data_IF_660820889489
#
_entry.id   IF_660820889489
#
_cell.length_a   1.000
_cell.length_b   1.000
_cell.length_c   1.000
_cell.angle_alpha   90.00
_cell.angle_beta   90.00
_cell.angle_gamma   90.00
#
_symmetry.space_group_name_H-M   'P 1'
#
loop_
_entity.id
_entity.type
_entity.pdbx_description
1 polymer ?
#
# COMPACT_ATOMS: atom_id res chain seq x y z
N UNK A 1 87.85 53.31 68.39
CA UNK A 1 87.68 54.55 67.28
C UNK A 1 87.14 54.58 66.20
N UNK A 2 86.59 55.19 65.53
CA UNK A 2 85.97 55.75 64.47
C UNK A 2 86.74 54.82 63.24
N UNK A 3 86.05 54.20 62.49
CA UNK A 3 85.17 55.01 61.13
C UNK A 3 84.62 53.77 60.23
N UNK A 4 84.18 54.50 59.15
CA UNK A 4 83.03 53.56 58.64
C UNK A 4 83.73 53.20 56.79
N UNK A 5 83.19 52.49 56.82
CA UNK A 5 82.26 51.73 55.21
C UNK A 5 83.52 52.11 53.84
N UNK A 6 83.70 50.85 53.35
CA UNK A 6 82.93 50.90 52.02
C UNK A 6 82.50 49.94 51.41
N UNK A 7 81.38 49.56 50.51
CA UNK A 7 81.00 48.21 49.92
C UNK A 7 81.80 48.24 48.44
N UNK A 8 81.80 46.82 48.17
CA UNK A 8 81.92 46.81 46.61
C UNK A 8 81.57 45.22 46.50
N UNK A 9 80.56 44.72 45.73
CA UNK A 9 80.06 43.72 45.09
C UNK A 9 80.73 42.75 44.82
N UNK A 10 80.54 41.46 45.37
CA UNK A 10 80.86 40.36 44.55
C UNK A 10 79.86 39.42 44.25
N UNK A 11 79.52 38.71 42.79
CA UNK A 11 78.53 38.37 42.11
C UNK A 11 78.70 37.04 43.19
N UNK A 12 77.40 36.75 43.28
CA UNK A 12 76.92 35.57 43.81
C UNK A 12 75.92 34.55 42.27
N UNK A 13 76.72 33.69 41.37
CA UNK A 13 76.07 32.58 40.51
C UNK A 13 75.08 31.98 41.52
N UNK A 14 74.19 31.75 41.72
CA UNK A 14 73.10 30.56 41.61
C UNK A 14 72.15 30.29 41.52
N UNK A 15 72.08 29.46 40.60
CA UNK A 15 70.95 28.28 40.44
C UNK A 15 69.70 28.93 39.85
N UNK A 16 68.63 29.51 39.07
CA UNK A 16 67.43 29.13 38.71
C UNK A 16 66.91 28.07 39.22
N UNK A 17 66.37 28.62 40.90
CA UNK A 17 65.59 27.18 41.44
C UNK A 17 64.33 27.01 40.58
N UNK A 18 63.61 27.00 39.64
CA UNK A 18 62.48 26.21 39.69
C UNK A 18 61.83 25.58 40.78
N UNK A 19 61.16 26.60 41.05
CA UNK A 19 60.35 25.66 42.43
C UNK A 19 59.16 24.44 41.30
N UNK A 20 59.44 23.42 41.55
CA UNK A 20 58.60 22.48 40.97
C UNK A 20 57.87 22.49 42.18
N UNK A 21 56.07 22.44 42.52
CA UNK A 21 55.37 22.53 43.36
C UNK A 21 55.30 21.28 44.62
N UNK A 22 56.13 21.27 45.32
CA UNK A 22 56.36 20.38 46.60
C UNK A 22 55.16 19.58 46.89
N UNK A 23 54.48 18.21 47.10
CA UNK A 23 53.43 17.98 47.44
C UNK A 23 53.58 17.79 49.13
N UNK A 24 52.58 18.79 49.19
CA UNK A 24 52.17 19.41 50.55
C UNK A 24 51.68 18.70 51.67
N UNK A 25 52.02 18.36 52.81
CA UNK A 25 51.57 17.28 53.46
C UNK A 25 49.96 17.56 54.71
N UNK A 26 48.98 18.03 53.85
CA UNK A 26 47.61 18.40 54.33
C UNK A 26 46.51 17.99 53.04
N UNK A 27 46.46 17.28 52.14
CA UNK A 27 45.61 16.91 51.08
C UNK A 27 45.54 15.62 50.58
N UNK A 28 46.83 14.83 50.68
CA UNK A 28 47.07 13.63 50.26
C UNK A 28 46.90 12.20 51.43
N UNK A 29 45.99 11.70 51.87
CA UNK A 29 46.14 10.58 52.30
C UNK A 29 46.05 9.36 52.10
N UNK A 30 47.29 8.99 51.73
CA UNK A 30 47.24 7.16 51.96
C UNK A 30 47.22 6.39 52.84
N UNK A 31 45.79 5.68 53.43
CA UNK A 31 45.61 5.03 54.22
C UNK A 31 44.60 4.06 53.96
N UNK A 32 45.13 2.73 53.84
CA UNK A 32 44.68 1.15 53.44
C UNK A 32 44.29 1.81 52.32
N UNK A 33 45.15 2.17 51.14
CA UNK A 33 45.73 2.17 49.62
C UNK A 33 44.63 2.70 48.72
N UNK A 34 44.07 3.80 49.47
CA UNK A 34 42.92 4.96 48.63
C UNK A 34 43.99 6.02 48.69
N UNK A 35 43.93 6.99 47.60
CA UNK A 35 44.45 8.15 47.65
C UNK A 35 43.20 9.25 47.23
N UNK A 36 43.07 9.78 48.31
CA UNK A 36 42.24 11.57 48.24
C UNK A 36 42.61 12.71 47.58
N UNK A 37 42.10 13.33 47.20
CA UNK A 37 42.69 14.67 46.98
C UNK A 37 41.77 15.99 47.07
N UNK A 38 41.79 16.44 48.30
CA UNK A 38 40.77 17.65 48.69
C UNK A 38 39.46 16.91 49.66
N UNK A 39 39.95 15.37 50.25
CA UNK A 39 39.41 15.27 51.59
C UNK A 39 39.93 14.33 51.85
N UNK A 40 39.49 13.89 53.41
CA UNK A 40 40.17 13.23 54.12
C UNK A 40 38.84 11.64 54.43
N UNK A 41 37.84 11.68 53.74
CA UNK A 41 37.00 10.79 54.48
C UNK A 41 36.60 9.82 52.83
N UNK A 42 37.35 9.83 51.79
CA UNK A 42 37.51 8.74 50.64
C UNK A 42 36.44 7.41 51.37
N UNK A 43 36.01 6.78 50.22
CA UNK A 43 36.17 5.48 50.28
C UNK A 43 36.10 4.38 48.82
N UNK A 44 36.82 5.11 47.94
CA UNK A 44 37.48 5.29 47.05
C UNK A 44 39.05 5.35 46.65
N UNK A 45 39.31 4.24 46.10
CA UNK A 45 40.78 4.32 46.13
C UNK A 45 41.28 5.62 45.02
N UNK A 46 40.72 5.83 44.64
CA UNK A 46 41.04 7.47 43.56
C UNK A 46 40.31 8.48 43.89
N UNK A 47 39.83 9.33 44.55
CA UNK A 47 38.90 10.75 45.30
C UNK A 47 39.07 12.16 44.71
N UNK A 48 38.88 12.92 44.16
CA UNK A 48 38.84 14.06 43.73
C UNK A 48 37.76 15.10 44.35
N UNK A 49 37.80 15.84 45.45
CA UNK A 49 36.48 16.83 45.67
C UNK A 49 37.23 18.59 45.73
N UNK A 50 35.86 19.10 45.51
CA UNK A 50 36.87 20.58 45.10
C UNK A 50 35.08 20.74 45.87
N UNK A 51 34.65 22.56 45.78
CA UNK A 51 33.41 23.13 45.92
C UNK A 51 32.86 23.89 44.90
N UNK A 52 33.74 23.74 43.59
CA UNK A 52 33.26 24.94 42.45
C UNK A 52 32.85 23.81 41.38
N UNK A 53 32.39 24.37 40.05
CA UNK A 53 31.45 23.66 38.90
C UNK A 53 32.73 22.74 38.39
N UNK A 54 34.24 22.91 37.92
CA UNK A 54 35.18 22.29 37.72
C UNK A 54 36.13 21.33 37.96
N UNK A 55 35.37 20.25 38.86
CA UNK A 55 36.15 19.66 39.63
C UNK A 55 36.37 17.77 38.64
N UNK A 56 37.07 18.07 37.45
CA UNK A 56 36.91 17.54 36.36
C UNK A 56 38.57 16.73 36.25
N UNK A 57 38.67 15.73 35.79
CA UNK A 57 39.93 14.40 35.80
C UNK A 57 40.73 14.80 34.59
N UNK A 58 40.94 15.66 34.33
CA UNK A 58 41.95 16.30 32.73
C UNK A 58 42.54 15.03 32.36
N UNK A 59 42.74 14.42 31.57
CA UNK A 59 43.58 13.65 30.83
C UNK A 59 43.59 14.09 29.60
N UNK A 60 45.38 14.68 29.28
CA UNK A 60 45.48 15.54 28.36
C UNK A 60 47.09 14.70 27.27
N UNK A 61 47.11 14.91 26.10
CA UNK A 61 48.31 14.52 25.33
C UNK A 61 48.42 16.00 24.31
N UNK A 62 49.36 16.71 24.27
CA UNK A 62 49.75 17.50 23.19
C UNK A 62 50.05 17.19 21.88
N UNK A 63 50.15 15.58 21.79
CA UNK A 63 50.37 15.21 19.94
C UNK A 63 48.99 14.66 19.59
N UNK A 64 48.69 14.86 18.64
CA UNK A 64 47.46 14.51 17.73
C UNK A 64 47.48 12.69 17.78
N UNK A 65 47.54 12.35 19.60
CA UNK A 65 47.28 10.79 19.93
C UNK A 65 46.75 10.91 20.92
N UNK A 66 46.51 9.56 21.19
CA UNK A 66 45.34 9.11 22.35
C UNK A 66 45.65 9.82 23.86
N UNK A 67 44.43 10.28 24.15
CA UNK A 67 44.05 11.02 25.40
C UNK A 67 43.07 10.28 26.08
N UNK A 68 43.20 9.57 26.99
CA UNK A 68 41.98 8.69 27.78
C UNK A 68 42.86 7.93 28.70
N UNK A 69 42.10 7.04 29.28
CA UNK A 69 42.31 5.95 30.46
C UNK A 69 41.75 4.53 29.68
N UNK A 70 43.02 3.54 30.14
CA UNK A 70 43.30 2.24 29.62
C UNK A 70 42.45 1.63 30.59
N UNK A 71 41.92 0.36 30.28
CA UNK A 71 41.10 -0.17 30.93
C UNK A 71 41.33 -2.17 30.58
N UNK A 72 42.20 -2.00 31.71
CA UNK A 72 42.77 -3.84 31.71
C UNK A 72 42.28 -4.84 32.38
N UNK A 73 41.76 -5.93 32.12
CA UNK A 73 41.56 -7.17 33.26
C UNK A 73 41.86 -8.42 32.19
N UNK A 74 42.41 -9.39 33.02
CA UNK A 74 42.80 -10.99 32.27
C UNK A 74 41.40 -11.39 31.16
N UNK A 75 40.37 -10.62 31.15
CA UNK A 75 39.35 -11.13 29.74
C UNK A 75 39.37 -10.28 28.37
N UNK A 76 40.12 -8.63 28.84
CA UNK A 76 39.44 -7.41 28.04
C UNK A 76 40.36 -6.45 28.48
N UNK A 77 40.68 -5.46 27.37
CA UNK A 77 41.64 -4.38 27.77
C UNK A 77 41.07 -3.48 26.74
N UNK A 78 40.85 -2.28 27.20
CA UNK A 78 39.92 -0.85 26.50
C UNK A 78 40.73 -0.07 26.62
N UNK A 79 40.59 0.88 25.45
CA UNK A 79 40.84 2.53 25.75
C UNK A 79 39.80 3.25 25.53
N UNK A 80 39.08 4.49 26.77
CA UNK A 80 38.21 5.02 26.14
C UNK A 80 38.93 6.71 26.37
N UNK A 81 38.78 7.31 25.06
CA UNK A 81 39.17 9.15 25.37
C UNK A 81 39.19 9.34 24.13
N UNK A 82 40.09 10.42 23.63
CA UNK A 82 39.74 11.66 22.18
C UNK A 82 41.36 10.83 21.94
N UNK A 83 40.62 10.24 20.53
CA UNK A 83 42.03 10.52 19.45
C UNK A 83 42.10 8.85 19.36
N UNK A 84 41.55 8.09 20.15
CA UNK A 84 42.15 6.84 20.52
C UNK A 84 41.91 5.72 19.35
N UNK A 85 42.49 5.07 18.41
CA UNK A 85 43.07 4.27 17.63
C UNK A 85 42.03 4.89 15.89
N UNK A 86 41.96 6.09 16.14
CA UNK A 86 41.52 7.15 14.61
C UNK A 86 42.58 8.39 14.46
N UNK A 87 43.26 8.97 15.28
CA UNK A 87 44.16 10.34 15.43
C UNK A 87 43.38 11.17 14.82
N UNK A 88 42.34 11.53 15.43
CA UNK A 88 41.39 12.63 14.73
C UNK A 88 40.59 13.21 15.83
N UNK A 89 40.19 14.16 15.92
CA UNK A 89 38.93 14.86 16.82
C UNK A 89 37.67 13.63 16.58
N UNK A 90 37.52 13.30 17.77
CA UNK A 90 36.98 11.87 18.41
C UNK A 90 36.89 11.65 19.83
N UNK A 91 36.12 11.45 20.04
CA UNK A 91 35.59 10.30 21.66
C UNK A 91 35.06 9.16 20.83
N UNK A 92 36.30 8.26 21.39
CA UNK A 92 36.27 6.74 20.88
C UNK A 92 36.29 5.85 21.97
N UNK A 93 35.91 4.57 21.81
CA UNK A 93 35.78 3.12 22.79
C UNK A 93 36.41 2.58 21.76
N UNK A 94 37.65 1.91 22.41
CA UNK A 94 38.60 1.14 21.09
C UNK A 94 39.13 -0.24 21.88
N UNK A 95 38.80 -1.51 21.26
CA UNK A 95 39.03 -2.75 22.14
C UNK A 95 40.94 -3.00 22.12
N UNK A 96 41.46 -2.64 22.72
CA UNK A 96 42.88 -3.02 22.32
C UNK A 96 43.39 -4.54 22.00
N UNK A 97 42.37 -5.46 22.59
CA UNK A 97 42.64 -7.03 22.43
C UNK A 97 42.57 -7.23 20.83
N UNK A 98 41.53 -6.81 20.27
CA UNK A 98 40.68 -6.75 19.21
C UNK A 98 41.54 -5.67 18.04
N UNK A 99 42.08 -4.87 18.22
CA UNK A 99 42.57 -3.48 17.79
C UNK A 99 41.67 -3.09 16.84
N UNK A 100 40.14 -3.08 17.63
CA UNK A 100 39.08 -2.72 16.79
C UNK A 100 38.41 -1.32 17.27
N UNK A 101 37.89 -0.16 16.63
CA UNK A 101 37.10 0.92 17.84
C UNK A 101 35.92 -0.01 17.61
N UNK A 102 35.48 -0.05 18.92
CA UNK A 102 34.07 -0.35 18.92
C UNK A 102 32.47 0.96 18.74
N UNK A 103 32.92 2.06 19.60
CA UNK A 103 32.45 3.08 19.46
C UNK A 103 32.88 4.24 19.51
N UNK A 104 32.64 5.29 17.76
CA UNK A 104 32.87 6.78 17.60
C UNK A 104 32.30 7.25 17.79
N UNK A 105 32.55 8.76 18.53
CA UNK A 105 31.58 10.23 18.19
C UNK A 105 32.89 11.04 17.68
N UNK A 106 32.43 11.07 16.14
CA UNK A 106 33.98 11.87 15.65
C UNK A 106 33.18 13.62 15.87
N UNK A 107 33.94 14.10 15.04
CA UNK A 107 34.37 15.73 15.19
C UNK A 107 33.02 16.61 14.85
N UNK A 108 32.16 15.73 14.06
CA UNK A 108 31.01 16.27 13.30
C UNK A 108 29.72 16.00 14.39
N UNK A 109 29.99 15.31 15.51
CA UNK A 109 28.93 14.76 16.50
C UNK A 109 27.98 13.24 16.01
N UNK A 110 28.44 12.58 15.07
CA UNK A 110 27.90 11.41 14.22
C UNK A 110 28.80 10.44 15.43
N UNK A 111 27.56 9.67 15.91
CA UNK A 111 28.17 8.41 16.26
C UNK A 111 27.96 6.96 15.63
N UNK A 112 28.97 6.18 15.59
CA UNK A 112 29.51 5.21 14.74
C UNK A 112 29.46 3.65 16.02
N UNK A 113 28.43 3.03 15.84
CA UNK A 113 28.67 1.63 16.23
C UNK A 113 29.42 0.24 15.43
N UNK A 114 30.33 -0.38 15.80
CA UNK A 114 31.07 -1.13 14.64
C UNK A 114 31.65 -0.29 13.52
N UNK A 115 31.88 1.08 13.66
CA UNK A 115 32.34 1.64 12.45
C UNK A 115 33.35 2.63 12.83
N UNK A 116 34.78 2.78 12.45
CA UNK A 116 35.26 4.27 12.65
C UNK A 116 35.17 5.34 11.39
N UNK A 117 34.26 5.08 10.87
CA UNK A 117 33.96 5.68 9.81
C UNK A 117 32.53 6.58 9.42
N UNK A 118 31.61 6.79 10.45
CA UNK A 118 30.28 7.15 10.51
C UNK A 118 29.73 8.08 8.96
N UNK A 119 29.07 7.15 8.58
CA UNK A 119 28.20 7.68 7.04
C UNK A 119 28.03 9.20 6.67
N UNK A 120 28.72 9.91 6.21
CA UNK A 120 27.58 11.75 6.08
C UNK A 120 26.43 11.18 6.27
N UNK A 121 25.97 12.52 6.48
CA UNK A 121 24.34 12.58 6.98
C UNK A 121 23.56 11.56 8.28
N UNK A 122 24.09 10.77 8.47
CA UNK A 122 23.57 9.78 9.47
C UNK A 122 24.24 10.26 11.01
N UNK A 123 23.13 10.83 12.01
CA UNK A 123 23.83 10.72 13.12
C UNK A 123 24.36 9.59 14.21
N UNK A 124 23.41 8.56 13.74
CA UNK A 124 24.10 7.22 14.34
C UNK A 124 23.71 6.25 13.26
N UNK A 125 25.21 5.52 12.72
CA UNK A 125 25.76 4.80 11.96
C UNK A 125 26.14 3.63 12.39
N UNK A 126 25.67 2.20 12.36
CA UNK A 126 25.86 1.34 12.84
C UNK A 126 26.28 0.12 11.80
N UNK A 127 27.02 -0.21 11.97
CA UNK A 127 27.90 -1.66 11.19
C UNK A 127 27.20 -2.78 11.52
N UNK A 128 26.05 -3.23 11.17
CA UNK A 128 25.58 -4.75 11.39
C UNK A 128 23.80 -4.43 12.22
N UNK A 129 23.67 -5.53 13.01
CA UNK A 129 22.00 -5.53 12.78
C UNK A 129 21.82 -4.37 14.21
N UNK A 130 20.90 -3.59 13.93
CA UNK A 130 20.14 -3.21 15.22
C UNK A 130 19.16 -3.78 15.47
N UNK A 131 19.45 -4.03 17.14
CA UNK A 131 17.85 -4.36 17.67
C UNK A 131 17.11 -3.73 18.61
N UNK A 132 16.31 -2.85 18.28
CA UNK A 132 15.25 -2.22 19.12
C UNK A 132 14.02 -2.76 20.04
N UNK A 133 14.25 -2.90 21.33
CA UNK A 133 13.31 -3.85 22.27
C UNK A 133 12.00 -3.44 22.31
N UNK A 134 11.83 -1.82 21.50
CA UNK A 134 9.98 -1.83 21.82
C UNK A 134 10.33 -0.88 20.07
N UNK A 135 9.72 0.42 20.44
CA UNK A 135 8.72 1.11 19.29
C UNK A 135 10.41 2.12 18.63
N UNK A 136 10.84 2.39 17.53
CA UNK A 136 11.41 3.37 17.28
C UNK A 136 10.40 4.91 16.48
N UNK A 137 10.80 5.80 17.42
CA UNK A 137 9.84 7.00 16.92
C UNK A 137 10.72 8.04 15.88
N UNK A 138 10.57 8.10 14.92
CA UNK A 138 10.97 9.35 13.84
C UNK A 138 10.25 10.52 13.42
N UNK A 139 10.42 11.58 13.81
CA UNK A 139 10.09 12.63 13.19
C UNK A 139 9.85 13.00 11.28
N UNK A 140 10.66 12.13 10.65
CA UNK A 140 10.86 11.84 9.22
C UNK A 140 10.76 10.59 8.84
N UNK A 141 10.93 10.49 7.65
CA UNK A 141 10.66 8.98 7.00
C UNK A 141 11.92 8.47 7.48
N UNK A 142 11.31 7.08 6.77
CA UNK A 142 12.07 5.26 7.63
C UNK A 142 12.31 4.72 5.80
N UNK A 143 13.58 5.42 5.13
CA UNK A 143 13.90 4.61 4.68
C UNK A 143 14.45 2.88 4.66
N UNK A 144 13.88 1.95 3.94
CA UNK A 144 13.89 0.31 3.96
C UNK A 144 14.66 0.26 2.44
N UNK A 145 15.77 -0.44 2.13
CA UNK A 145 16.16 -0.91 1.07
C UNK A 145 15.74 -2.23 0.58
N UNK A 146 15.52 -3.59 2.05
CA UNK A 146 15.24 -4.58 1.98
C UNK A 146 14.66 -4.90 3.13
N UNK A 147 12.77 -4.66 3.01
CA UNK A 147 12.31 -5.23 4.30
C UNK A 147 11.87 -6.25 3.94
N UNK A 148 12.46 -7.39 4.40
CA UNK A 148 11.60 -9.02 4.65
C UNK A 148 10.71 -8.65 5.87
N UNK A 149 10.04 -8.09 5.59
CA UNK A 149 8.76 -7.96 7.00
C UNK A 149 7.95 -9.44 6.51
N UNK A 150 8.74 -10.58 7.02
CA UNK A 150 8.02 -11.43 7.38
C UNK A 150 7.00 -11.72 8.60
N UNK A 151 6.91 -10.89 9.35
CA UNK A 151 6.46 -10.65 10.52
C UNK A 151 6.19 -8.63 11.00
N UNK A 152 5.67 -8.25 10.52
CA UNK A 152 4.98 -6.83 10.87
C UNK A 152 4.05 -7.02 12.25
N UNK A 153 4.61 -7.37 13.44
CA UNK A 153 3.49 -7.92 14.94
C UNK A 153 3.15 -6.45 15.18
N UNK A 154 2.05 -6.11 14.83
CA UNK A 154 1.58 -4.81 15.29
C UNK A 154 1.31 -4.78 16.73
N UNK A 155 2.01 -4.22 17.46
CA UNK A 155 2.31 -4.37 18.90
C UNK A 155 0.52 -4.15 19.50
N UNK A 156 0.05 -5.41 20.09
CA UNK A 156 -1.19 -5.11 21.06
C UNK A 156 -2.42 -4.56 20.26
N UNK A 157 -2.97 -5.48 19.05
CA UNK A 157 -4.74 -5.48 19.20
C UNK A 157 -4.98 -4.56 17.46
N UNK A 158 -4.10 -4.17 16.74
CA UNK A 158 -4.76 -3.47 15.53
C UNK A 158 -3.67 -4.15 14.36
N UNK A 159 -3.89 -5.58 13.99
CA UNK A 159 -3.92 -5.30 12.67
C UNK A 159 -5.27 -5.05 11.69
N UNK A 160 -5.56 -4.00 10.67
CA UNK A 160 -6.14 -3.43 9.54
C UNK A 160 -5.66 -2.84 8.98
N UNK A 161 -4.61 -1.84 8.78
CA UNK A 161 -4.78 -1.15 7.54
C UNK A 161 -3.19 -0.99 7.13
N UNK A 162 -2.53 -1.55 6.34
CA UNK A 162 -1.44 -1.06 5.54
C UNK A 162 -1.61 0.25 4.70
N UNK A 163 -1.40 1.65 5.37
CA UNK A 163 -1.80 2.90 4.52
C UNK A 163 -0.55 3.19 3.78
N UNK A 164 -0.54 3.00 2.18
CA UNK A 164 0.12 3.43 1.11
C UNK A 164 -0.61 4.30 0.10
N UNK A 165 0.47 5.55 -0.37
CA UNK A 165 -0.22 6.14 -1.46
C UNK A 165 -0.26 5.80 -2.30
N UNK A 166 0.56 4.58 -3.27
CA UNK A 166 0.77 3.80 -3.96
C UNK A 166 1.67 2.35 -3.89
N UNK A 167 0.79 1.43 -3.96
CA UNK A 167 1.57 0.18 -4.13
C UNK A 167 1.91 -0.49 -5.28
N UNK A 168 3.30 -0.19 -5.79
CA UNK A 168 3.96 -1.06 -6.97
C UNK A 168 4.15 -2.59 -6.63
N UNK A 169 4.06 -3.55 -7.28
CA UNK A 169 4.74 -4.59 -7.30
C UNK A 169 4.81 -5.09 -8.88
N UNK A 170 5.82 -5.78 -9.00
CA UNK A 170 7.12 -6.03 -9.75
C UNK A 170 6.41 -7.14 -10.52
N UNK A 171 6.58 -6.62 -11.60
CA UNK A 171 5.98 -7.43 -12.81
C UNK A 171 6.58 -7.18 -14.35
N UNK A 172 8.13 -6.94 -14.21
CA UNK A 172 8.54 -6.81 -15.24
C UNK A 172 8.88 -8.51 -16.11
N UNK A 173 9.44 -8.57 -17.03
CA UNK A 173 9.26 -9.54 -17.95
C UNK A 173 10.84 -10.70 -17.30
N UNK A 174 11.53 -9.59 -16.90
CA UNK A 174 12.85 -10.38 -16.90
C UNK A 174 12.80 -10.81 -15.69
N UNK A 175 11.74 -10.35 -14.76
CA UNK A 175 11.83 -11.74 -13.63
C UNK A 175 11.00 -12.50 -13.23
N UNK A 176 10.52 -12.83 -14.26
CA UNK A 176 9.83 -13.61 -14.46
C UNK A 176 10.41 -15.01 -15.22
N UNK A 177 9.84 -15.94 -15.43
CA UNK A 177 10.20 -17.46 -16.30
C UNK A 177 8.91 -18.44 -16.17
N UNK A 178 8.88 -19.12 -16.82
CA UNK A 178 8.27 -20.45 -17.77
C UNK A 178 6.31 -19.45 -18.19
N UNK A 179 6.81 -18.18 -18.68
CA UNK A 179 5.58 -17.17 -19.05
C UNK A 179 4.41 -18.13 -20.13
N UNK A 180 3.34 -18.39 -19.77
CA UNK A 180 2.34 -18.84 -20.66
C UNK A 180 1.45 -17.83 -20.65
N UNK A 181 0.52 -18.03 -22.19
CA UNK A 181 -0.74 -17.12 -21.79
C UNK A 181 -1.93 -17.74 -21.36
N UNK A 182 -2.52 -16.54 -20.69
CA UNK A 182 -3.65 -17.85 -19.99
C UNK A 182 -5.06 -18.10 -20.63
N UNK A 183 -5.21 -19.03 -21.00
CA UNK A 183 -6.09 -18.85 -22.09
C UNK A 183 -7.38 -19.82 -21.41
N UNK A 184 -7.52 -20.12 -20.15
CA UNK A 184 -8.43 -21.10 -19.98
C UNK A 184 -9.59 -20.15 -19.28
N UNK A 185 -10.54 -21.05 -19.01
CA UNK A 185 -11.79 -19.86 -18.98
C UNK A 185 -12.02 -20.30 -17.36
N UNK A 186 -12.12 -19.65 -16.10
CA UNK A 186 -12.01 -19.30 -15.10
C UNK A 186 -13.33 -19.23 -14.16
N UNK A 187 -14.40 -20.59 -14.73
CA UNK A 187 -15.48 -20.61 -14.59
C UNK A 187 -15.58 -21.33 -12.58
N UNK A 188 -14.26 -21.52 -12.18
CA UNK A 188 -14.00 -21.23 -10.33
C UNK A 188 -14.66 -20.62 -9.85
N UNK A 189 -14.16 -19.28 -10.56
CA UNK A 189 -14.34 -17.78 -10.02
C UNK A 189 -15.90 -17.36 -9.72
N UNK A 190 -16.69 -17.86 -10.72
CA UNK A 190 -18.17 -17.89 -10.76
C UNK A 190 -18.74 -18.53 -9.41
N UNK A 191 -18.09 -19.12 -8.57
CA UNK A 191 -18.45 -20.21 -7.79
C UNK A 191 -18.04 -19.57 -6.42
N UNK A 192 -17.16 -18.29 -6.36
CA UNK A 192 -16.78 -18.00 -5.07
C UNK A 192 -17.87 -17.07 -4.48
N UNK A 193 -18.04 -17.13 -2.84
CA UNK A 193 -18.56 -16.33 -2.61
C UNK A 193 -18.31 -15.24 -1.71
N UNK A 194 -18.73 -14.59 -1.69
CA UNK A 194 -18.59 -12.54 -1.14
C UNK A 194 -19.16 -12.82 0.15
N UNK A 195 -18.82 -12.11 1.45
CA UNK A 195 -19.47 -12.07 2.67
C UNK A 195 -18.95 -10.80 3.26
N UNK A 196 -20.31 -10.53 3.87
CA UNK A 196 -20.30 -9.10 5.27
C UNK A 196 -19.70 -9.87 6.46
N UNK A 197 -18.68 -8.95 6.98
CA UNK A 197 -18.26 -9.62 8.19
C UNK A 197 -17.54 -8.38 9.27
N UNK A 198 -17.44 -8.97 10.69
CA UNK A 198 -16.91 -8.17 11.40
C UNK A 198 -15.98 -8.96 12.34
N UNK A 199 -14.39 -8.30 12.59
CA UNK A 199 -13.25 -9.33 13.13
C UNK A 199 -13.30 -9.04 14.70
N UNK A 200 -13.62 -10.56 15.25
CA UNK A 200 -13.78 -10.77 16.62
C UNK A 200 -13.67 -9.58 17.67
N UNK A 201 -12.37 -9.08 16.94
CA UNK A 201 -11.44 -8.22 17.70
C UNK A 201 -11.79 -6.90 17.76
N UNK A 202 -12.70 -6.25 16.84
CA UNK A 202 -12.53 -5.02 16.34
C UNK A 202 -13.85 -4.30 17.27
N UNK A 203 -13.56 -3.71 18.03
CA UNK A 203 -13.80 -2.58 18.79
C UNK A 203 -14.71 -1.56 18.51
N UNK A 204 -14.51 -1.31 17.09
CA UNK A 204 -15.35 -0.49 16.26
C UNK A 204 -16.68 -1.04 15.51
N UNK A 205 -17.10 -2.13 15.47
CA UNK A 205 -17.55 -2.96 15.00
C UNK A 205 -17.83 -2.70 13.42
N UNK A 206 -16.59 -2.39 12.65
CA UNK A 206 -16.87 -2.16 11.40
C UNK A 206 -16.96 -3.39 10.28
N UNK A 207 -17.99 -2.98 9.54
CA UNK A 207 -18.23 -3.92 8.52
C UNK A 207 -17.46 -3.61 7.39
N UNK A 208 -17.20 -5.09 7.06
CA UNK A 208 -15.89 -5.63 5.89
C UNK A 208 -16.80 -6.67 5.20
N UNK A 209 -15.74 -6.11 3.80
CA UNK A 209 -16.39 -7.18 2.51
C UNK A 209 -15.45 -8.17 2.20
N UNK A 210 -15.79 -9.18 1.74
CA UNK A 210 -14.15 -10.42 1.38
C UNK A 210 -14.92 -11.80 1.11
N UNK A 211 -13.65 -12.23 1.38
CA UNK A 211 -14.06 -13.63 1.35
C UNK A 211 -13.70 -14.58 2.21
N UNK A 212 -14.33 -15.70 2.62
CA UNK A 212 -13.67 -16.85 3.97
C UNK A 212 -12.69 -17.46 3.10
N UNK A 213 -11.80 -17.60 3.50
CA UNK A 213 -10.43 -18.58 3.18
C UNK A 213 -10.44 -19.81 2.74
N UNK A 214 -11.71 -20.44 3.72
CA UNK A 214 -11.66 -21.91 3.72
C UNK A 214 -12.63 -22.25 2.28
N UNK A 215 -13.24 -21.28 1.89
CA UNK A 215 -14.03 -21.52 0.77
C UNK A 215 -13.26 -21.49 -0.64
N UNK A 216 -12.49 -20.84 -0.34
CA UNK A 216 -10.90 -20.03 -1.75
C UNK A 216 -10.27 -21.20 -1.77
N UNK A 217 -9.91 -21.94 -0.48
CA UNK A 217 -8.88 -23.36 -0.33
C UNK A 217 -9.41 -24.47 -0.99
N UNK A 218 -11.08 -24.21 -1.11
CA UNK A 218 -11.59 -25.53 -1.92
C UNK A 218 -11.66 -25.49 -3.26
N UNK A 219 -11.44 -24.12 -4.21
CA UNK A 219 -11.85 -23.72 -5.04
C UNK A 219 -10.39 -23.33 -5.91
N UNK A 220 -9.31 -22.33 -5.25
CA UNK A 220 -8.15 -21.97 -5.54
C UNK A 220 -7.28 -22.14 -5.04
N UNK A 221 -6.98 -23.10 -4.23
CA UNK A 221 -5.72 -23.61 -2.83
C UNK A 221 -4.76 -22.83 -3.07
N UNK A 222 -3.87 -22.51 -4.61
CA UNK A 222 -2.73 -21.45 -4.55
C UNK A 222 -2.81 -20.24 -4.15
N UNK A 223 -4.24 -19.92 -3.70
CA UNK A 223 -3.96 -18.42 -3.54
C UNK A 223 -4.17 -18.60 -1.77
N UNK A 224 -4.49 -19.51 -1.30
CA UNK A 224 -4.56 -19.48 0.28
C UNK A 224 -3.29 -20.16 0.75
N UNK A 225 -2.83 -19.43 1.91
CA UNK A 225 -1.67 -19.47 2.75
C UNK A 225 -2.27 -19.89 3.86
N UNK A 226 -1.52 -20.82 4.81
CA UNK A 226 -1.41 -20.83 6.43
C UNK A 226 -0.04 -20.84 6.91
N UNK A 227 -0.27 -19.86 8.14
CA UNK A 227 0.91 -19.24 9.18
C UNK A 227 0.86 -20.26 10.10
N UNK A 228 1.78 -20.05 10.78
CA UNK A 228 2.16 -20.57 11.71
C UNK A 228 1.32 -21.56 13.19
N UNK A 229 -0.06 -20.84 13.20
CA UNK A 229 -0.54 -21.29 14.35
C UNK A 229 -1.74 -21.79 13.55
N UNK A 230 -1.92 -22.00 12.46
CA UNK A 230 -3.09 -23.04 11.16
C UNK A 230 -4.01 -21.61 11.16
N UNK A 231 -3.99 -20.16 11.02
CA UNK A 231 -4.76 -19.43 10.37
C UNK A 231 -4.52 -19.33 8.92
N UNK A 232 -5.53 -19.13 8.03
CA UNK A 232 -6.04 -19.25 6.54
C UNK A 232 -5.25 -17.55 6.63
N UNK A 233 -4.96 -17.32 5.11
CA UNK A 233 -4.69 -15.93 4.36
C UNK A 233 -4.98 -16.31 3.31
N UNK A 234 -5.82 -14.88 2.68
CA UNK A 234 -6.32 -15.09 1.06
C UNK A 234 -5.16 -14.42 0.18
N UNK A 235 -4.65 -14.58 -0.59
CA UNK A 235 -4.05 -13.52 -1.62
C UNK A 235 -4.67 -12.80 -2.38
N UNK A 236 -5.13 -12.11 -2.38
CA UNK A 236 -6.07 -11.15 -3.17
C UNK A 236 -5.51 -10.20 -4.16
N UNK A 237 -4.47 -10.16 -4.20
CA UNK A 237 -3.62 -9.85 -5.19
C UNK A 237 -3.59 -10.39 -6.64
N UNK A 238 -3.17 -11.81 -6.25
CA UNK A 238 -3.14 -13.19 -7.77
C UNK A 238 -4.62 -13.10 -7.76
N UNK A 239 -5.54 -12.83 -6.81
CA UNK A 239 -6.63 -13.37 -7.41
C UNK A 239 -7.32 -12.35 -8.47
N UNK A 240 -7.21 -10.80 -8.43
CA UNK A 240 -6.97 -9.79 -9.39
C UNK A 240 -6.83 -10.09 -10.82
N UNK A 241 -5.99 -10.64 -11.31
CA UNK A 241 -5.74 -11.28 -12.78
C UNK A 241 -6.54 -12.32 -13.02
N UNK A 242 -7.14 -13.38 -12.33
CA UNK A 242 -7.86 -14.25 -12.69
C UNK A 242 -9.10 -13.88 -12.77
N UNK A 243 -10.02 -12.64 -11.58
CA UNK A 243 -11.29 -12.04 -11.96
C UNK A 243 -11.21 -11.46 -13.51
N UNK A 244 -10.15 -10.71 -13.82
CA UNK A 244 -10.14 -9.83 -15.41
C UNK A 244 -10.05 -10.99 -16.43
N UNK A 245 -9.61 -11.87 -16.25
CA UNK A 245 -9.82 -12.89 -17.35
C UNK A 245 -11.14 -13.51 -17.36
N UNK A 246 -11.62 -13.82 -15.97
CA UNK A 246 -13.65 -14.11 -16.05
C UNK A 246 -14.24 -13.36 -16.59
N UNK A 247 -13.82 -12.00 -16.74
CA UNK A 247 -14.08 -10.53 -17.09
C UNK A 247 -14.51 -10.81 -18.64
N UNK A 248 -13.31 -10.74 -19.06
CA UNK A 248 -12.70 -11.01 -20.96
C UNK A 248 -13.93 -11.70 -21.51
N UNK A 249 -13.67 -13.35 -20.43
CA UNK A 249 -14.51 -14.34 -21.25
C UNK A 249 -16.06 -13.92 -21.01
N UNK A 250 -16.34 -13.26 -19.97
CA UNK A 250 -18.15 -12.94 -19.94
C UNK A 250 -18.56 -11.98 -21.24
N UNK A 251 -17.17 -11.10 -21.57
CA UNK A 251 -17.45 -10.07 -22.82
C UNK A 251 -17.88 -11.08 -24.07
N UNK A 252 -16.96 -11.85 -24.29
CA UNK A 252 -16.96 -12.66 -25.15
C UNK A 252 -18.08 -13.12 -25.64
N UNK A 253 -18.86 -14.01 -23.96
CA UNK A 253 -20.12 -14.78 -24.61
C UNK A 253 -21.01 -13.76 -24.55
N UNK A 254 -21.21 -12.40 -24.15
CA UNK A 254 -21.95 -11.41 -24.46
C UNK A 254 -21.56 -11.07 -26.08
N UNK A 255 -21.20 -10.90 -26.45
CA UNK A 255 -20.40 -10.65 -27.89
C UNK A 255 -21.09 -11.96 -28.69
N UNK A 256 -20.86 -12.90 -28.53
CA UNK A 256 -21.50 -13.95 -29.15
C UNK A 256 -23.34 -14.54 -29.18
N UNK A 257 -23.65 -13.83 -28.08
CA UNK A 257 -25.09 -13.71 -27.93
C UNK A 257 -25.83 -12.90 -28.67
N UNK A 258 -25.38 -11.61 -28.88
CA UNK A 258 -25.71 -10.62 -29.65
C UNK A 258 -25.50 -11.19 -31.10
N UNK A 259 -24.43 -11.68 -31.66
CA UNK A 259 -24.52 -11.68 -33.05
C UNK A 259 -25.30 -13.35 -32.93
N UNK A 260 -25.96 -13.74 -32.07
CA UNK A 260 -26.94 -15.22 -32.82
C UNK A 260 -28.11 -14.16 -32.31
N UNK A 261 -28.75 -13.10 -31.67
CA UNK A 261 -29.71 -12.24 -31.60
C UNK A 261 -30.00 -11.49 -32.74
N UNK A 262 -29.05 -11.49 -33.65
CA UNK A 262 -29.26 -10.17 -34.91
C UNK A 262 -29.43 -11.32 -35.85
N UNK A 263 -28.63 -12.96 -35.75
CA UNK A 263 -29.21 -13.78 -36.53
C UNK A 263 -30.19 -14.26 -36.59
N UNK A 264 -30.96 -14.37 -35.80
CA UNK A 264 -32.44 -15.12 -34.93
C UNK A 264 -33.63 -14.15 -35.84
N UNK A 265 -33.01 -12.57 -35.19
CA UNK A 265 -33.63 -11.53 -35.60
C UNK A 265 -33.83 -11.36 -37.28
N UNK A 266 -33.05 -11.62 -38.16
CA UNK A 266 -32.81 -11.52 -39.28
C UNK A 266 -33.26 -12.18 -40.19
N UNK A 267 -33.56 -14.14 -39.64
CA UNK A 267 -34.25 -15.31 -39.76
C UNK A 267 -35.65 -15.26 -39.94
N UNK A 268 -36.35 -14.65 -38.76
CA UNK A 268 -37.65 -14.14 -38.49
C UNK A 268 -38.30 -13.34 -39.35
N UNK A 269 -37.36 -12.33 -39.96
CA UNK A 269 -37.88 -11.09 -41.27
C UNK A 269 -37.99 -11.68 -42.06
N UNK A 270 -36.74 -12.71 -42.23
CA UNK A 270 -36.96 -13.57 -43.83
C UNK A 270 -37.82 -14.23 -44.46
N UNK A 271 -38.64 -14.96 -42.97
CA UNK A 271 -39.45 -16.28 -42.74
C UNK A 271 -40.78 -15.96 -44.16
N UNK A 272 -40.73 -16.23 -44.73
CA UNK A 272 -41.88 -16.46 -45.76
C UNK A 272 -43.24 -16.72 -45.54
N UNK A 273 -43.45 -17.93 -44.82
CA UNK A 273 -43.89 -18.94 -44.15
C UNK A 273 -44.93 -18.19 -43.27
N UNK A 274 -44.15 -17.24 -42.09
CA UNK A 274 -45.12 -16.10 -41.55
C UNK A 274 -45.25 -15.29 -42.16
N UNK A 275 -45.16 -14.76 -43.04
CA UNK A 275 -46.01 -13.73 -43.99
C UNK A 275 -47.20 -14.49 -44.16
N UNK A 276 -46.96 -15.27 -44.66
CA UNK A 276 -48.15 -16.32 -45.48
C UNK A 276 -49.33 -16.35 -44.39
N UNK A 277 -48.72 -17.16 -42.74
CA UNK A 277 -49.44 -17.54 -42.27
C UNK A 277 -50.00 -16.15 -41.28
N UNK A 278 -50.05 -14.97 -41.40
CA UNK A 278 -50.44 -14.03 -40.67
C UNK A 278 -51.19 -13.29 -42.34
N UNK A 279 -51.26 -13.55 -43.35
CA UNK A 279 -52.38 -12.84 -43.98
C UNK A 279 -53.60 -13.41 -44.28
N UNK A 280 -54.36 -13.15 -43.03
CA UNK A 280 -55.84 -14.14 -42.77
C UNK A 280 -56.50 -13.80 -44.35
N UNK A 281 -57.13 -14.87 -44.83
CA UNK A 281 -57.94 -14.46 -46.60
C UNK A 281 -58.89 -13.05 -45.78
N UNK A 282 -58.49 -12.13 -47.27
CA UNK A 282 -59.21 -11.20 -47.68
C UNK A 282 -58.54 -10.01 -46.93
N UNK A 283 -58.77 -8.50 -47.87
CA UNK A 283 -57.99 -7.23 -47.54
C UNK A 283 -58.87 -6.37 -46.56
N UNK A 284 -58.95 -6.61 -45.31
CA UNK A 284 -59.30 -6.06 -44.20
C UNK A 284 -59.50 -4.16 -44.33
N UNK A 285 -57.73 -4.45 -43.95
CA UNK A 285 -57.51 -2.80 -44.15
C UNK A 285 -56.31 -2.48 -44.62
N UNK A 286 -55.66 -1.30 -45.30
CA UNK A 286 -54.17 -1.04 -46.03
C UNK A 286 -53.74 0.12 -45.49
N UNK A 287 -52.57 0.00 -44.92
CA UNK A 287 -51.56 0.87 -44.59
C UNK A 287 -50.37 1.53 -45.02
N UNK A 288 -50.50 2.43 -45.11
CA UNK A 288 -49.79 3.54 -46.33
C UNK A 288 -49.21 4.61 -46.04
N UNK A 289 -48.01 5.44 -46.44
CA UNK A 289 -47.12 4.80 -46.93
C UNK A 289 -46.16 3.90 -45.54
N UNK A 290 -46.06 2.56 -46.53
CA UNK A 290 -44.83 1.41 -45.74
C UNK A 290 -43.81 1.81 -46.91
N UNK A 291 -42.12 1.73 -46.34
CA UNK A 291 -42.16 2.23 -45.01
C UNK A 291 -42.55 3.89 -44.12
N UNK A 292 -42.88 4.08 -43.37
CA UNK A 292 -43.88 5.45 -42.64
C UNK A 292 -42.42 5.99 -41.97
N UNK A 293 -42.82 7.62 -42.33
CA UNK A 293 -41.18 8.05 -41.67
C UNK A 293 -41.85 9.49 -40.38
N UNK A 294 -42.75 9.57 -40.57
CA UNK A 294 -43.82 10.40 -39.75
C UNK A 294 -45.71 10.41 -39.32
N UNK A 295 -46.07 9.83 -40.54
CA UNK A 295 -47.74 9.66 -40.10
C UNK A 295 -47.55 8.35 -41.85
N UNK A 296 -48.87 7.57 -40.74
CA UNK A 296 -49.29 6.88 -41.82
C UNK A 296 -50.71 6.36 -41.75
N UNK A 297 -51.49 6.37 -43.35
CA UNK A 297 -52.84 6.17 -43.04
C UNK A 297 -52.99 4.78 -43.20
N UNK A 298 -54.12 4.45 -42.35
CA UNK A 298 -54.78 3.43 -42.08
C UNK A 298 -56.12 3.16 -43.16
N UNK A 299 -56.41 2.67 -44.16
CA UNK A 299 -58.01 2.70 -44.47
C UNK A 299 -58.83 1.39 -44.68
N UNK A 300 -59.44 1.12 -43.79
CA UNK A 300 -60.47 0.02 -43.58
C UNK A 300 -61.41 -0.40 -44.89
N UNK A 301 -61.70 -1.51 -45.56
CA UNK A 301 -61.78 -1.72 -46.47
C UNK A 301 -63.22 -2.70 -45.84
N UNK A 302 -63.06 -3.60 -45.08
CA UNK A 302 -64.48 -4.13 -44.29
C UNK A 302 -64.60 -3.76 -43.20
N UNK A 303 -65.32 -2.87 -42.44
CA UNK A 303 -66.22 -2.30 -41.45
C UNK A 303 -66.50 -3.73 -40.31
N UNK A 304 -66.74 -3.51 -39.42
CA UNK A 304 -67.38 -4.08 -38.06
C UNK A 304 -67.60 -3.15 -36.71
N UNK A 305 -68.75 -3.93 -36.08
CA UNK A 305 -68.84 -3.42 -34.77
C UNK A 305 -67.66 -3.88 -34.07
N UNK A 306 -67.27 -2.95 -32.82
CA UNK A 306 -66.50 -2.94 -31.75
C UNK A 306 -65.15 -3.76 -32.68
N UNK A 307 -64.32 -2.83 -33.42
CA UNK A 307 -63.37 -3.25 -34.45
C UNK A 307 -62.33 -1.97 -33.53
N UNK A 308 -61.40 -2.81 -33.07
CA UNK A 308 -60.03 -2.20 -32.78
C UNK A 308 -58.48 -1.89 -33.71
N UNK A 309 -57.80 -1.64 -33.95
CA UNK A 309 -56.53 -1.65 -34.46
C UNK A 309 -55.32 -1.72 -33.19
N UNK A 310 -54.64 -2.35 -33.14
CA UNK A 310 -53.28 -2.84 -32.00
C UNK A 310 -52.33 -2.74 -32.48
N UNK A 311 -51.31 -1.85 -32.38
CA UNK A 311 -49.77 -1.77 -33.26
C UNK A 311 -49.30 -2.13 -32.12
N UNK A 312 -48.40 -3.75 -32.28
CA UNK A 312 -47.06 -4.47 -31.44
C UNK A 312 -45.84 -3.92 -31.97
N UNK A 313 -45.34 -4.35 -31.20
CA UNK A 313 -43.72 -4.57 -31.18
C UNK A 313 -43.37 -5.70 -31.29
N UNK A 314 -42.06 -5.56 -31.82
CA UNK A 314 -41.13 -7.15 -32.06
C UNK A 314 -41.59 -8.28 -30.85
N UNK A 315 -41.50 -7.96 -29.49
CA UNK A 315 -41.97 -8.14 -28.41
C UNK A 315 -43.31 -8.89 -27.97
N UNK A 316 -44.05 -8.52 -28.67
CA UNK A 316 -45.25 -8.79 -29.04
C UNK A 316 -46.26 -7.96 -27.83
N UNK A 317 -46.32 -6.70 -27.30
CA UNK A 317 -46.44 -5.39 -26.83
C UNK A 317 -47.14 -4.69 -27.17
N UNK A 318 -48.51 -4.34 -27.18
CA UNK A 318 -48.81 -3.54 -27.50
C UNK A 318 -48.72 -2.24 -27.54
N UNK A 319 -48.11 -1.46 -28.15
CA UNK A 319 -47.85 0.17 -28.15
C UNK A 319 -48.48 0.95 -27.81
N UNK A 320 -49.78 0.55 -28.64
CA UNK A 320 -50.65 1.26 -29.55
C UNK A 320 -52.26 1.13 -29.55
N UNK A 321 -53.42 0.96 -29.32
CA UNK A 321 -54.48 0.55 -28.79
C UNK A 321 -55.19 1.84 -29.81
N UNK A 322 -56.21 1.67 -30.87
CA UNK A 322 -57.46 2.63 -31.32
C UNK A 322 -58.51 2.03 -31.72
N UNK A 323 -59.39 2.85 -31.18
CA UNK A 323 -60.85 2.10 -31.62
C UNK A 323 -61.20 2.69 -33.08
N UNK A 324 -61.43 1.57 -33.97
CA UNK A 324 -62.11 1.90 -35.37
C UNK A 324 -63.56 1.92 -35.12
N UNK A 325 -64.53 1.90 -34.76
CA UNK A 325 -65.78 1.43 -35.27
C UNK A 325 -66.38 2.61 -35.98
N UNK A 326 -66.68 1.91 -37.44
CA UNK A 326 -67.56 2.48 -38.53
C UNK A 326 -66.98 3.56 -39.06
N UNK A 327 -65.31 3.50 -39.20
CA UNK A 327 -64.27 4.34 -39.44
C UNK A 327 -63.88 3.72 -41.31
N UNK A 328 -63.84 4.05 -42.26
CA UNK A 328 -63.31 4.06 -43.24
C UNK A 328 -61.72 4.63 -43.45
N UNK A 329 -61.55 5.38 -42.71
CA UNK A 329 -60.02 6.06 -42.95
C UNK A 329 -59.76 6.55 -41.68
N UNK A 330 -58.39 6.43 -41.00
CA UNK A 330 -57.63 6.89 -40.06
C UNK A 330 -56.57 7.40 -40.24
N UNK A 331 -55.92 8.69 -39.27
CA UNK A 331 -54.93 8.64 -39.54
C UNK A 331 -54.19 7.75 -38.17
N UNK A 332 -52.55 7.37 -38.52
CA UNK A 332 -51.85 6.84 -37.30
C UNK A 332 -50.76 7.28 -37.13
N UNK A 333 -50.48 8.33 -36.14
CA UNK A 333 -49.34 9.63 -35.82
C UNK A 333 -48.50 8.04 -35.49
N UNK A 334 -47.60 8.15 -35.97
CA UNK A 334 -45.84 6.75 -35.64
C UNK A 334 -44.74 8.20 -35.52
N UNK A 335 -45.08 9.42 -35.37
CA UNK A 335 -43.87 10.10 -34.76
C UNK A 335 -43.50 10.12 -33.55
N UNK A 336 -43.98 8.83 -32.73
CA UNK A 336 -44.10 8.65 -31.08
C UNK A 336 -42.96 7.27 -31.15
N UNK A 337 -43.37 6.62 -32.24
CA UNK A 337 -42.69 4.66 -32.54
C UNK A 337 -41.45 4.92 -32.70
N UNK A 338 -40.51 4.37 -32.32
CA UNK A 338 -39.22 4.05 -32.82
C UNK A 338 -38.77 3.26 -34.15
N UNK A 339 -37.48 3.46 -34.58
CA UNK A 339 -37.07 3.03 -35.95
C UNK A 339 -37.44 1.37 -35.98
N UNK A 340 -37.76 0.58 -36.30
CA UNK A 340 -38.09 -0.24 -36.47
C UNK A 340 -39.07 -1.45 -37.02
N UNK A 341 -39.56 -2.37 -37.04
CA UNK A 341 -40.49 -3.33 -37.09
C UNK A 341 -41.85 -2.91 -36.67
N UNK A 342 -43.20 -2.79 -36.57
CA UNK A 342 -44.03 -3.08 -35.86
C UNK A 342 -45.29 -4.01 -36.61
N UNK A 343 -46.13 -4.12 -35.91
CA UNK A 343 -47.50 -5.03 -36.01
C UNK A 343 -48.73 -4.51 -35.99
N UNK A 344 -49.54 -4.23 -37.40
CA UNK A 344 -50.74 -3.45 -37.21
C UNK A 344 -51.54 -4.77 -37.11
N UNK A 345 -52.78 -4.42 -35.99
CA UNK A 345 -53.74 -5.91 -35.74
C UNK A 345 -55.02 -5.26 -35.74
N UNK A 346 -55.73 -6.03 -36.57
CA UNK A 346 -57.22 -5.27 -37.06
C UNK A 346 -58.25 -6.34 -36.31
N UNK A 347 -58.97 -6.05 -35.06
CA UNK A 347 -59.51 -6.98 -34.76
C UNK A 347 -61.25 -6.51 -34.86
N UNK A 348 -62.09 -7.40 -35.06
CA UNK A 348 -64.10 -6.75 -35.44
C UNK A 348 -64.32 -8.05 -34.09
N UNK A 349 -64.61 -7.43 -33.21
CA UNK A 349 -65.80 -8.01 -32.36
C UNK A 349 -65.08 -8.76 -31.36
N UNK A 350 -63.51 -8.58 -31.55
CA UNK A 350 -63.21 -9.47 -30.86
C UNK A 350 -61.88 -10.08 -30.96
N UNK A 351 -62.74 -10.93 -32.36
CA UNK A 351 -61.66 -11.67 -33.07
C UNK A 351 -60.45 -11.09 -34.17
N UNK A 352 -59.64 -11.43 -33.98
CA UNK A 352 -58.10 -11.24 -34.98
C UNK A 352 -58.41 -11.09 -36.33
N UNK A 353 -58.84 -10.48 -37.03
CA UNK A 353 -59.06 -10.42 -38.76
C UNK A 353 -58.01 -9.92 -39.88
N UNK A 354 -57.28 -9.14 -39.38
CA UNK A 354 -55.95 -9.15 -40.54
C UNK A 354 -54.44 -8.61 -39.62
N UNK A 355 -53.54 -8.98 -40.33
CA UNK A 355 -52.29 -8.63 -39.33
C UNK A 355 -51.43 -7.99 -40.70
N UNK A 356 -51.02 -6.75 -40.89
CA UNK A 356 -50.29 -5.87 -41.83
C UNK A 356 -48.97 -5.58 -41.03
N UNK A 357 -47.80 -5.86 -41.78
CA UNK A 357 -46.59 -5.26 -41.15
C UNK A 357 -46.15 -3.74 -41.85
N UNK A 358 -46.18 -2.69 -40.45
CA UNK A 358 -45.60 -1.74 -41.01
C UNK A 358 -43.98 -1.43 -40.72
N UNK A 359 -43.14 -0.95 -41.53
CA UNK A 359 -41.73 -0.51 -40.96
C UNK A 359 -41.97 0.87 -40.97
N UNK A 360 -40.92 1.46 -39.63
CA UNK A 360 -40.90 3.03 -39.07
C UNK A 360 -39.73 3.33 -39.32
N UNK A 361 -39.35 4.02 -40.29
CA UNK A 361 -38.06 4.60 -40.80
C UNK A 361 -38.24 6.00 -40.99
N UNK A 362 -37.69 6.79 -39.60
CA UNK A 362 -37.14 8.46 -39.42
C UNK A 362 -36.08 8.74 -40.21
#
# INVERSE_FOLDING_TARGET
>A
MKTRIPISLFLFIVCNLTIYAQWNEQSNNFTNGHLGIGSNANTNSLYIYGSNSQNLLKVENSRDSDAGIEFESNLANFKIGAGIGNGTNSFTIYDLNALQLRMIINGSGQVGIGTSSPTSGYILDVNGNLKVGSNIYTSGNVTSYDLDATYVDGYQGDFYNVYYNNLYSSSDKRLKSNIEEDVASHEEIYKIKTYNYQFKDDNEGRTRHGVMAQDIREILPELVSTDQDGYLAVNYVDMIPLMLRAIQDQKQTIDALQAELVTLKNSIISDEDLKQKMEVEGDFFKVYPNPSSSESKIEIIQEGENAQIHITNLNGETVKSINVDNLKNMRLDDANLTNGVYFVRYYISGELKQTKRILIKK
#
